data_IF_726991426253
#
_entry.id   IF_726991426253
#
_cell.length_a   1.000
_cell.length_b   1.000
_cell.length_c   1.000
_cell.angle_alpha   90.00
_cell.angle_beta   90.00
_cell.angle_gamma   90.00
#
_symmetry.space_group_name_H-M   'P 1'
#
loop_
_entity.id
_entity.type
_entity.pdbx_description
1 polymer ?
#
# COMPACT_ATOMS: atom_id res chain seq x y z
N UNK A 1 -12.21 6.74 -1.09
CA UNK A 1 -11.66 6.26 -1.14
C UNK A 1 -10.94 6.62 -2.38
N UNK A 2 -9.58 6.67 -3.04
CA UNK A 2 -9.45 7.14 -4.27
C UNK A 2 -7.88 6.34 -4.25
N UNK A 3 -7.79 4.99 -5.52
CA UNK A 3 -6.51 4.23 -5.67
C UNK A 3 -5.67 4.86 -7.09
N UNK A 4 -4.67 4.66 -7.30
CA UNK A 4 -4.00 5.00 -8.31
C UNK A 4 -2.86 4.23 -8.18
N UNK A 5 -2.52 3.33 -9.63
CA UNK A 5 -1.04 2.96 -9.65
C UNK A 5 -0.12 3.36 -10.96
N UNK A 6 0.83 3.51 -10.32
CA UNK A 6 1.81 4.04 -10.60
C UNK A 6 2.92 2.77 -11.55
N UNK A 7 3.56 2.66 -12.16
CA UNK A 7 4.46 1.62 -13.02
C UNK A 7 6.25 1.87 -12.46
N UNK A 8 6.23 3.36 -12.46
CA UNK A 8 8.08 3.66 -11.85
C UNK A 8 8.05 5.05 -10.90
N UNK A 9 9.15 4.39 -10.39
CA UNK A 9 10.14 5.64 -9.69
C UNK A 9 10.29 6.58 -10.14
N UNK A 10 10.71 8.04 -8.92
CA UNK A 10 11.23 8.93 -9.36
C UNK A 10 12.65 8.95 -10.20
N UNK A 11 13.45 7.51 -11.04
CA UNK A 11 14.14 7.31 -11.47
C UNK A 11 13.76 7.36 -12.50
N UNK A 12 12.72 7.05 -13.13
CA UNK A 12 12.01 5.77 -14.27
C UNK A 12 11.85 4.74 -14.12
N UNK A 13 12.83 3.97 -13.28
CA UNK A 13 13.28 2.58 -13.02
C UNK A 13 11.42 2.43 -12.59
N UNK A 14 11.53 0.77 -12.83
CA UNK A 14 10.46 0.11 -12.77
C UNK A 14 10.10 -0.05 -11.35
N UNK A 15 8.95 0.31 -10.59
CA UNK A 15 8.77 0.10 -9.43
C UNK A 15 7.15 0.36 -9.61
N UNK A 16 6.50 -0.73 -9.70
CA UNK A 16 5.06 -0.62 -8.85
C UNK A 16 5.32 -0.21 -8.08
N UNK A 17 3.91 0.79 -7.85
CA UNK A 17 2.88 1.02 -6.10
C UNK A 17 1.79 1.59 -6.80
N UNK A 18 1.03 1.32 -5.66
CA UNK A 18 -0.21 2.25 -5.22
C UNK A 18 -0.50 3.05 -4.31
N UNK A 19 -0.65 4.50 -5.20
CA UNK A 19 -1.41 5.40 -4.10
C UNK A 19 -2.53 5.37 -3.57
N UNK A 20 -2.41 5.43 -2.41
CA UNK A 20 -3.82 5.17 -1.54
C UNK A 20 -4.28 6.43 -0.60
N UNK A 21 -5.56 6.86 -1.35
CA UNK A 21 -5.90 8.37 -0.72
C UNK A 21 -7.09 8.02 0.28
N UNK A 22 -6.92 7.86 1.60
CA UNK A 22 -8.26 7.42 2.51
C UNK A 22 -8.35 8.77 3.69
N UNK A 23 -9.41 8.49 4.28
CA UNK A 23 -9.95 9.19 5.09
C UNK A 23 -9.01 8.80 6.40
N UNK A 24 -8.33 9.71 7.04
CA UNK A 24 -7.47 8.83 8.53
C UNK A 24 -8.73 8.84 9.84
N UNK A 25 -9.74 7.96 9.51
CA UNK A 25 -10.52 7.70 10.19
C UNK A 25 -11.90 6.57 9.42
N UNK A 26 -13.17 7.07 9.88
CA UNK A 26 -14.27 6.38 9.42
C UNK A 26 -15.50 6.80 10.19
N UNK A 27 -16.31 6.70 9.53
CA UNK A 27 -17.92 7.19 10.39
C UNK A 27 -18.58 6.05 11.16
N UNK A 28 -19.33 6.04 12.14
CA UNK A 28 -20.19 4.80 12.55
C UNK A 28 -21.88 4.81 12.21
N UNK A 29 -22.29 4.44 12.23
CA UNK A 29 -23.92 4.49 12.30
C UNK A 29 -24.41 5.56 12.59
N UNK A 30 -24.55 5.96 13.64
CA UNK A 30 -25.12 6.88 13.87
C UNK A 30 -24.57 8.39 13.48
N UNK A 31 -23.20 8.55 12.65
CA UNK A 31 -22.65 9.44 12.13
C UNK A 31 -21.59 10.02 12.71
N UNK A 32 -21.24 9.77 14.05
CA UNK A 32 -19.83 9.89 14.38
C UNK A 32 -18.59 9.88 13.75
N UNK A 33 -17.98 10.82 13.51
CA UNK A 33 -16.83 10.35 12.44
C UNK A 33 -15.49 10.34 13.69
N UNK A 34 -14.76 8.36 13.54
CA UNK A 34 -13.90 8.46 14.44
C UNK A 34 -11.84 8.47 14.03
N UNK A 35 -11.67 9.34 14.71
CA UNK A 35 -10.55 9.24 14.07
C UNK A 35 -9.15 7.91 14.00
N UNK A 36 -8.53 7.38 13.38
CA UNK A 36 -7.81 6.52 13.39
C UNK A 36 -5.96 7.32 13.70
N UNK A 37 -6.00 6.78 15.22
CA UNK A 37 -4.58 7.53 15.75
C UNK A 37 -3.04 7.18 15.29
N UNK A 38 -2.92 6.51 14.17
CA UNK A 38 -2.35 5.97 13.19
C UNK A 38 -2.23 4.47 12.63
N UNK A 39 -1.63 4.88 10.69
CA UNK A 39 -1.25 3.75 10.69
C UNK A 39 -0.06 2.87 10.68
N UNK A 40 -0.33 1.43 11.27
CA UNK A 40 0.91 0.68 11.56
C UNK A 40 1.17 -0.45 10.43
N UNK A 41 2.35 0.96 9.44
CA UNK A 41 2.98 0.47 8.20
C UNK A 41 3.91 -0.83 8.09
N UNK A 42 4.82 -1.37 8.92
CA UNK A 42 4.49 -2.69 9.23
C UNK A 42 3.63 -3.66 9.22
N UNK A 43 2.18 -3.86 9.46
CA UNK A 43 1.17 -4.41 9.33
C UNK A 43 0.61 -4.57 8.24
N UNK A 44 0.43 -3.54 7.56
CA UNK A 44 -0.17 -2.76 6.36
C UNK A 44 1.21 -3.96 5.25
N UNK A 45 2.26 -3.37 5.28
CA UNK A 45 3.23 -4.07 4.84
C UNK A 45 2.88 -5.52 4.32
N UNK A 46 3.41 -6.15 5.37
CA UNK A 46 2.69 -7.80 5.86
C UNK A 46 1.51 -8.11 4.78
N UNK A 47 0.45 -7.81 5.21
CA UNK A 47 -0.78 -8.15 4.61
C UNK A 47 -0.66 -7.45 3.04
N UNK A 48 -0.20 -6.70 2.87
CA UNK A 48 0.08 -6.11 1.15
C UNK A 48 0.86 -7.24 0.26
N UNK A 49 2.02 -7.77 0.92
CA UNK A 49 3.07 -8.68 0.67
C UNK A 49 2.18 -10.25 0.46
N UNK A 50 1.49 -10.37 1.35
CA UNK A 50 1.12 -11.65 1.61
C UNK A 50 -0.04 -11.52 0.47
N UNK A 51 -0.97 -11.08 0.44
CA UNK A 51 -1.47 -10.21 -0.99
C UNK A 51 -1.07 -10.66 -2.34
N UNK A 52 -0.23 -9.48 -2.19
CA UNK A 52 0.76 -9.62 -4.01
C UNK A 52 1.04 -11.39 -4.53
N UNK A 53 1.59 -11.50 -3.19
CA UNK A 53 2.12 -13.41 -3.45
C UNK A 53 1.05 -14.21 -3.84
N UNK A 54 -0.08 -13.95 -3.03
CA UNK A 54 -1.28 -14.94 -3.38
C UNK A 54 -2.01 -14.61 -4.45
N UNK A 55 -1.99 -13.35 -4.91
CA UNK A 55 -2.65 -12.79 -6.61
C UNK A 55 -1.32 -13.69 -7.31
N UNK A 56 -0.05 -13.46 -7.39
CA UNK A 56 0.43 -13.71 -8.79
C UNK A 56 0.80 -15.32 -8.44
N UNK A 57 0.73 -16.05 -7.53
CA UNK A 57 0.34 -17.59 -7.07
C UNK A 57 -0.78 -17.86 -7.78
N UNK A 58 -2.16 -17.11 -7.46
CA UNK A 58 -2.98 -17.67 -7.93
C UNK A 58 -3.51 -17.26 -9.56
N UNK A 59 -2.42 -16.23 -9.67
CA UNK A 59 -2.49 -16.18 -11.64
C UNK A 59 -1.55 -16.86 -12.47
N UNK A 60 -0.70 -18.09 -11.34
CA UNK A 60 0.66 -19.08 -11.79
C UNK A 60 1.62 -17.78 -12.37
N UNK A 61 1.95 -16.97 -12.50
CA UNK A 61 3.00 -16.05 -12.68
C UNK A 61 4.41 -16.71 -11.74
N UNK A 62 4.16 -16.88 -10.76
CA UNK A 62 5.21 -17.38 -9.63
C UNK A 62 4.50 -18.51 -9.15
N UNK A 63 6.06 -19.26 -8.08
CA UNK A 63 5.61 -20.44 -7.62
C UNK A 63 6.01 -20.44 -6.18
N UNK A 64 5.56 -20.94 -5.57
CA UNK A 64 5.59 -21.15 -3.81
C UNK A 64 7.09 -21.52 -3.53
N UNK A 65 8.00 -22.00 -4.06
CA UNK A 65 9.48 -21.90 -3.97
C UNK A 65 10.49 -20.25 -3.86
N UNK A 66 9.41 -19.61 -5.21
CA UNK A 66 10.08 -18.05 -5.29
C UNK A 66 9.58 -17.64 -4.28
N UNK A 67 8.14 -17.69 -3.58
CA UNK A 67 8.02 -16.68 -2.43
C UNK A 67 8.63 -16.83 -1.30
N UNK A 68 9.10 -18.21 -1.16
CA UNK A 68 9.67 -18.59 0.44
C UNK A 68 10.78 -17.96 0.48
N UNK A 69 11.71 -18.48 -1.00
CA UNK A 69 12.85 -17.16 -1.20
C UNK A 69 13.31 -15.78 -0.58
N UNK A 70 12.14 -15.17 -1.22
CA UNK A 70 12.07 -13.82 -1.25
C UNK A 70 11.80 -13.20 0.07
N UNK A 71 10.73 -14.12 0.49
CA UNK A 71 10.45 -13.85 2.38
C UNK A 71 11.32 -13.86 3.21
N UNK A 72 12.67 -14.59 2.88
CA UNK A 72 13.91 -14.78 3.55
C UNK A 72 14.56 -14.09 3.43
N UNK A 73 14.79 -13.09 2.37
CA UNK A 73 15.51 -11.88 2.38
C UNK A 73 15.33 -11.03 3.03
N UNK A 74 16.51 -10.46 3.82
CA UNK A 74 16.68 -9.25 5.05
C UNK A 74 15.55 -8.27 4.38
N UNK A 75 15.15 -7.88 3.30
CA UNK A 75 14.65 -7.05 2.66
C UNK A 75 13.34 -7.48 1.57
N UNK A 76 12.13 -7.95 1.80
CA UNK A 76 11.58 -8.32 0.78
C UNK A 76 10.99 -7.47 -1.11
N UNK A 77 11.55 -6.20 -0.96
CA UNK A 77 11.26 -5.90 -1.98
C UNK A 77 9.91 -4.27 -1.88
N UNK A 78 9.02 -5.13 -0.80
CA UNK A 78 7.37 -4.33 -0.55
C UNK A 78 7.94 -3.27 0.94
N UNK A 79 6.98 -2.22 0.49
CA UNK A 79 7.43 -0.65 0.94
C UNK A 79 5.83 -0.57 1.24
N UNK A 80 5.61 0.14 2.51
CA UNK A 80 4.14 0.71 2.69
C UNK A 80 4.74 2.24 3.41
N UNK A 81 4.51 3.37 3.00
CA UNK A 81 4.32 4.67 3.58
C UNK A 81 3.35 5.29 4.00
N UNK A 82 3.03 5.95 5.27
CA UNK A 82 1.58 6.38 5.41
C UNK A 82 1.29 7.71 6.09
N UNK A 83 2.92 8.04 5.85
CA UNK A 83 3.09 9.52 6.76
C UNK A 83 2.91 11.01 6.00
N UNK A 84 1.99 10.88 5.14
CA UNK A 84 1.76 11.82 3.72
C UNK A 84 0.41 12.15 4.07
N UNK A 85 -0.30 13.03 4.39
CA UNK A 85 -1.38 13.92 4.49
C UNK A 85 -1.58 14.93 3.69
N UNK A 86 -2.92 14.80 3.03
CA UNK A 86 -2.92 16.07 2.33
C UNK A 86 -4.46 16.75 3.11
N UNK A 87 -4.93 17.84 3.69
CA UNK A 87 -5.56 18.38 4.53
C UNK A 87 -6.37 19.63 3.79
N UNK A 88 -5.92 19.42 2.40
CA UNK A 88 -6.91 20.67 0.73
C UNK A 88 -6.92 19.90 -0.29
N UNK A 89 -7.75 20.61 -0.96
CA UNK A 89 -7.67 19.76 -2.77
C UNK A 89 -6.49 20.07 -3.29
N UNK A 90 -5.63 20.96 -3.22
CA UNK A 90 -4.40 21.50 -3.75
C UNK A 90 -3.06 20.51 -3.41
N UNK A 91 -3.16 19.68 -1.92
CA UNK A 91 -2.39 18.91 -1.53
C UNK A 91 -2.70 17.68 -2.12
N UNK A 92 -4.05 17.27 -2.02
CA UNK A 92 -4.45 16.24 -2.65
C UNK A 92 -3.74 15.70 -3.89
N UNK A 93 -3.98 16.95 -5.04
CA UNK A 93 -3.96 16.96 -6.73
C UNK A 93 -2.14 16.54 -6.65
N UNK A 94 -1.82 17.11 -5.97
CA UNK A 94 -0.20 16.96 -5.39
C UNK A 94 0.29 15.12 -5.21
N UNK A 95 -0.53 14.96 -4.66
CA UNK A 95 -0.04 13.25 -3.91
C UNK A 95 -0.16 12.32 -5.24
N UNK A 96 -1.72 12.17 -6.00
CA UNK A 96 -1.93 11.95 -6.84
C UNK A 96 -0.76 11.43 -8.41
#
# INVERSE_FOLDING_TARGET
MVAVIQTFGDRINFHPHIHVLVTEGGATLDGAFHHVCRFHDEVIQEIFTHEVFSLLLRKKLIGLSLVQKILRWRHTGFNVHSQVRATDKEETVKLA
#
